data_IF_364813424367
#
_entry.id   IF_364813424367
#
_cell.length_a   1.000
_cell.length_b   1.000
_cell.length_c   1.000
_cell.angle_alpha   90.00
_cell.angle_beta   90.00
_cell.angle_gamma   90.00
#
_symmetry.space_group_name_H-M   'P 1'
#
loop_
_entity.id
_entity.type
_entity.pdbx_description
1 polymer ?
#
# COMPACT_ATOMS: atom_id res chain seq x y z
N UNK A 1 -24.18 55.99 26.76
CA UNK A 1 -23.17 56.19 25.86
C UNK A 1 -22.41 54.63 26.58
N UNK A 2 -22.43 54.08 25.50
CA UNK A 2 -22.59 53.15 24.36
C UNK A 2 -23.24 51.82 24.55
N UNK A 3 -24.02 51.63 23.96
CA UNK A 3 -24.89 50.31 23.98
C UNK A 3 -23.67 48.94 22.68
N UNK A 4 -24.17 48.07 22.63
CA UNK A 4 -23.49 46.97 21.66
C UNK A 4 -24.33 46.11 21.92
N UNK A 5 -25.60 45.78 21.14
CA UNK A 5 -26.45 44.93 20.77
C UNK A 5 -25.86 43.92 19.78
N UNK A 6 -26.16 42.80 20.23
CA UNK A 6 -25.74 41.38 19.35
C UNK A 6 -26.93 41.54 18.14
N UNK A 7 -26.35 40.89 16.96
CA UNK A 7 -26.43 40.53 15.69
C UNK A 7 -27.03 39.51 15.25
N UNK A 8 -27.91 38.51 15.14
CA UNK A 8 -27.92 37.52 14.51
C UNK A 8 -27.84 37.60 13.09
N UNK A 9 -26.88 36.51 12.18
CA UNK A 9 -26.85 35.87 10.51
C UNK A 9 -27.17 34.92 10.64
N UNK A 10 -28.71 34.48 9.85
CA UNK A 10 -29.10 33.43 9.25
C UNK A 10 -28.48 33.58 7.82
N UNK A 11 -28.95 32.11 7.47
CA UNK A 11 -28.38 32.25 6.13
C UNK A 11 -29.11 32.71 4.98
N UNK A 12 -28.83 33.24 4.24
CA UNK A 12 -29.25 33.09 2.77
C UNK A 12 -28.66 32.77 1.68
N UNK A 13 -28.70 31.60 0.83
CA UNK A 13 -27.93 31.08 -0.25
C UNK A 13 -28.06 31.96 -1.23
N UNK A 14 -26.83 31.73 -2.41
CA UNK A 14 -26.58 32.11 -3.58
C UNK A 14 -26.37 31.48 -4.66
N UNK A 15 -27.23 30.63 -5.80
CA UNK A 15 -26.49 29.76 -6.95
C UNK A 15 -25.55 30.81 -7.62
N UNK A 16 -24.18 30.33 -7.93
CA UNK A 16 -23.57 30.82 -9.03
C UNK A 16 -23.69 29.50 -10.36
N UNK A 17 -24.25 29.80 -11.46
CA UNK A 17 -24.15 29.16 -13.08
C UNK A 17 -23.29 29.88 -13.33
N UNK A 18 -22.47 29.40 -13.95
CA UNK A 18 -21.58 30.23 -14.79
C UNK A 18 -22.31 29.31 -16.41
N UNK A 19 -22.90 29.76 -16.70
CA UNK A 19 -22.84 30.06 -18.75
C UNK A 19 -21.79 30.09 -19.42
N UNK A 20 -20.91 29.29 -20.09
CA UNK A 20 -20.31 29.70 -21.32
C UNK A 20 -20.87 29.31 -22.51
N UNK A 21 -21.22 29.67 -23.25
CA UNK A 21 -22.07 29.78 -24.56
C UNK A 21 -21.15 29.54 -25.57
N UNK A 22 -21.23 28.02 -26.01
CA UNK A 22 -20.45 27.98 -27.52
C UNK A 22 -21.16 27.25 -28.42
N UNK A 23 -21.87 27.83 -29.20
CA UNK A 23 -22.94 28.02 -30.36
C UNK A 23 -22.53 27.51 -31.88
N UNK A 24 -22.12 26.23 -32.13
CA UNK A 24 -21.86 26.15 -33.01
C UNK A 24 -22.82 25.76 -34.16
N UNK A 25 -22.51 26.35 -35.55
CA UNK A 25 -23.51 26.24 -36.64
C UNK A 25 -23.46 25.87 -37.55
N UNK A 26 -24.37 24.71 -37.85
CA UNK A 26 -24.20 23.65 -39.08
C UNK A 26 -24.74 24.20 -40.08
N UNK A 27 -23.97 24.04 -41.13
CA UNK A 27 -24.47 23.87 -42.41
C UNK A 27 -24.03 22.50 -43.11
N UNK A 28 -25.02 21.85 -44.30
CA UNK A 28 -24.74 20.65 -44.97
C UNK A 28 -24.21 20.56 -45.83
N UNK A 29 -23.61 19.25 -46.42
CA UNK A 29 -23.51 18.86 -47.14
C UNK A 29 -21.91 17.88 -47.68
N UNK A 30 -21.95 16.86 -47.07
CA UNK A 30 -21.14 15.91 -48.17
C UNK A 30 -21.32 14.39 -47.71
N UNK A 31 -21.83 13.63 -48.63
CA UNK A 31 -21.80 12.72 -48.68
C UNK A 31 -20.55 11.47 -48.50
N UNK A 32 -20.73 10.44 -47.43
CA UNK A 32 -19.87 8.93 -47.36
C UNK A 32 -20.85 8.18 -46.65
N UNK A 33 -21.30 6.99 -46.54
CA UNK A 33 -21.88 6.45 -46.21
C UNK A 33 -20.67 5.37 -45.66
N UNK A 34 -20.43 5.24 -44.32
CA UNK A 34 -19.25 4.60 -43.44
C UNK A 34 -20.45 4.16 -42.18
N UNK A 35 -20.93 2.53 -42.23
CA UNK A 35 -21.74 1.97 -41.09
C UNK A 35 -21.51 1.50 -39.85
N UNK A 36 -21.45 2.56 -38.97
CA UNK A 36 -21.29 2.43 -37.55
C UNK A 36 -21.31 0.63 -37.12
N UNK A 37 -20.17 0.10 -36.77
CA UNK A 37 -20.75 -1.19 -36.08
C UNK A 37 -21.39 -1.09 -34.73
N UNK A 38 -22.58 -1.64 -34.58
CA UNK A 38 -23.47 -1.74 -34.03
C UNK A 38 -23.08 -2.10 -32.48
N UNK A 39 -23.02 -1.15 -31.80
CA UNK A 39 -22.17 -1.42 -29.86
C UNK A 39 -23.25 -2.95 -29.77
N UNK A 40 -22.53 -3.98 -29.85
CA UNK A 40 -22.87 -5.29 -29.14
C UNK A 40 -22.55 -5.24 -27.59
N UNK A 41 -23.69 -5.02 -26.60
CA UNK A 41 -23.35 -5.39 -25.40
C UNK A 41 -22.75 -6.03 -25.11
N UNK A 42 -22.10 -6.37 -24.43
CA UNK A 42 -21.34 -7.91 -24.04
C UNK A 42 -21.88 -8.45 -22.80
N UNK A 43 -22.78 -9.27 -22.22
CA UNK A 43 -23.29 -9.37 -20.78
C UNK A 43 -21.82 -9.92 -20.52
N UNK A 44 -21.01 -9.43 -19.67
CA UNK A 44 -19.79 -10.03 -18.62
C UNK A 44 -20.87 -9.94 -17.35
N UNK A 45 -21.56 -10.88 -17.39
CA UNK A 45 -21.40 -12.14 -15.83
C UNK A 45 -21.05 -12.92 -15.73
N UNK A 46 -19.95 -13.26 -15.99
CA UNK A 46 -19.10 -14.47 -15.55
C UNK A 46 -19.02 -14.03 -13.89
N UNK A 47 -19.73 -15.01 -13.09
CA UNK A 47 -19.90 -15.57 -11.85
C UNK A 47 -18.04 -15.50 -11.85
N UNK A 48 -17.33 -14.94 -11.62
CA UNK A 48 -16.00 -15.46 -11.01
C UNK A 48 -16.14 -15.23 -9.13
N UNK A 49 -15.96 -16.47 -9.12
CA UNK A 49 -15.41 -16.75 -7.53
C UNK A 49 -14.23 -15.94 -6.92
N UNK A 50 -14.44 -15.41 -5.99
CA UNK A 50 -13.75 -14.42 -4.81
C UNK A 50 -12.92 -15.15 -4.27
N UNK A 51 -12.22 -15.87 -5.00
CA UNK A 51 -10.95 -16.57 -4.78
C UNK A 51 -9.75 -15.93 -5.11
N UNK A 52 -9.85 -15.06 -6.34
CA UNK A 52 -8.43 -14.79 -6.94
C UNK A 52 -8.38 -13.53 -6.72
N UNK A 53 -8.47 -12.92 -5.78
CA UNK A 53 -8.16 -11.13 -5.40
C UNK A 53 -6.68 -11.18 -4.92
N UNK A 54 -5.71 -10.44 -5.48
CA UNK A 54 -4.37 -10.60 -4.80
C UNK A 54 -4.26 -9.25 -3.50
N UNK A 55 -3.73 -9.79 -2.73
CA UNK A 55 -3.16 -8.74 -1.67
C UNK A 55 -2.46 -8.12 -1.96
N UNK A 56 -2.22 -6.94 -1.24
CA UNK A 56 -0.81 -5.46 -1.53
C UNK A 56 -0.44 -5.50 -0.17
N UNK A 57 0.81 -5.45 -0.43
CA UNK A 57 1.75 -5.58 0.36
C UNK A 57 2.93 -3.95 0.09
N UNK A 58 2.71 -3.19 1.02
CA UNK A 58 3.54 -1.87 0.72
C UNK A 58 4.39 -1.81 1.92
N UNK A 59 5.82 -2.33 1.12
CA UNK A 59 6.79 -2.23 1.86
C UNK A 59 8.26 -1.60 2.20
N UNK A 60 9.21 -1.16 2.83
CA UNK A 60 10.38 -0.77 2.34
C UNK A 60 10.64 0.03 3.72
N UNK A 61 11.59 0.78 3.56
CA UNK A 61 12.73 1.77 4.58
C UNK A 61 11.26 2.47 5.59
N UNK A 62 11.29 2.66 6.44
CA UNK A 62 10.52 3.16 7.77
C UNK A 62 10.64 5.13 7.04
N UNK A 63 9.33 5.58 7.56
CA UNK A 63 9.37 6.94 7.28
C UNK A 63 9.32 7.54 5.01
N UNK A 64 9.10 6.35 4.50
CA UNK A 64 8.58 6.59 3.28
C UNK A 64 7.34 7.29 2.78
N UNK A 65 6.05 7.46 4.03
CA UNK A 65 5.20 7.26 3.51
C UNK A 65 4.11 6.62 3.45
N UNK A 66 4.38 5.29 3.58
CA UNK A 66 3.58 4.17 3.47
C UNK A 66 2.11 3.94 3.99
N UNK A 67 2.08 4.45 5.32
CA UNK A 67 1.02 4.50 5.81
C UNK A 67 0.44 5.40 5.21
N UNK A 68 0.45 6.53 5.06
CA UNK A 68 -0.27 7.56 4.57
C UNK A 68 -0.80 6.94 2.79
N UNK A 69 0.36 6.34 1.96
CA UNK A 69 -0.35 5.26 0.88
C UNK A 69 -1.27 4.62 1.07
N UNK A 70 -1.06 3.67 1.85
CA UNK A 70 -2.24 2.56 2.44
C UNK A 70 -3.47 3.27 2.28
N UNK A 71 -3.54 4.46 3.09
CA UNK A 71 -4.75 5.26 3.62
C UNK A 71 -5.50 6.04 2.11
N UNK A 72 -4.68 6.23 1.46
CA UNK A 72 -5.16 7.12 -0.02
C UNK A 72 -5.47 5.53 -0.56
N UNK A 73 -5.09 4.46 -0.98
CA UNK A 73 -5.27 3.55 -1.74
C UNK A 73 -6.09 2.86 -1.04
N UNK A 74 -6.65 2.45 0.00
CA UNK A 74 -8.03 2.35 0.19
C UNK A 74 -8.96 3.02 -0.04
N UNK A 75 -9.06 4.55 0.47
CA UNK A 75 -10.05 5.76 0.14
C UNK A 75 -10.85 5.22 -1.58
N UNK A 76 -9.24 5.09 -2.67
CA UNK A 76 -9.64 4.81 -3.94
C UNK A 76 -10.25 3.37 -4.53
N UNK A 77 -9.83 2.89 -3.81
CA UNK A 77 -9.98 1.01 -4.23
C UNK A 77 -12.05 0.99 -3.89
N UNK A 78 -12.51 1.70 -2.45
CA UNK A 78 -13.73 1.72 -2.05
C UNK A 78 -14.33 2.35 -2.82
N UNK A 79 -13.86 3.55 -3.50
CA UNK A 79 -14.64 4.35 -4.84
C UNK A 79 -15.26 3.62 -5.64
N UNK A 80 -13.42 3.04 -6.04
CA UNK A 80 -13.82 2.10 -7.55
C UNK A 80 -13.80 0.70 -7.82
N UNK A 81 -14.42 0.41 -6.19
CA UNK A 81 -15.15 -1.37 -6.30
C UNK A 81 -16.26 -0.81 -5.75
N UNK A 82 -17.02 -0.02 -5.79
CA UNK A 82 -18.37 0.35 -5.10
C UNK A 82 -19.75 -0.24 -5.97
N UNK A 83 -19.43 -0.38 -7.26
CA UNK A 83 -20.22 -1.29 -8.42
C UNK A 83 -19.70 -2.82 -8.44
N UNK A 84 -18.82 -3.50 -7.93
CA UNK A 84 -18.23 -4.37 -8.19
C UNK A 84 -18.50 -5.53 -7.22
N UNK A 85 -18.49 -6.87 -7.08
CA UNK A 85 -18.49 -7.89 -6.53
C UNK A 85 -17.74 -8.15 -5.72
N UNK A 86 -16.37 -7.28 -5.69
CA UNK A 86 -14.89 -7.77 -4.79
C UNK A 86 -15.08 -6.64 -3.68
N UNK A 87 -14.95 -8.14 -2.65
CA UNK A 87 -15.50 -7.20 -1.26
C UNK A 87 -14.48 -6.12 -0.99
N UNK A 88 -14.29 -5.09 0.18
CA UNK A 88 -13.38 -4.29 0.41
C UNK A 88 -12.13 -4.98 0.88
N UNK A 89 -10.83 -4.31 0.75
CA UNK A 89 -9.85 -4.85 1.42
C UNK A 89 -10.02 -4.79 3.04
N UNK A 90 -9.26 -5.87 3.76
CA UNK A 90 -8.81 -5.56 5.18
C UNK A 90 -8.10 -4.48 5.05
N UNK A 91 -7.64 -3.79 6.45
CA UNK A 91 -5.76 -2.99 6.45
C UNK A 91 -5.69 -3.50 7.22
N UNK A 92 -4.35 -4.25 6.81
CA UNK A 92 -3.10 -4.63 8.24
C UNK A 92 -2.41 -3.58 8.51
N UNK A 93 -2.60 -2.57 9.36
CA UNK A 93 -1.88 -1.92 10.18
C UNK A 93 -0.34 -2.35 10.76
N UNK A 94 0.36 -1.41 10.86
CA UNK A 94 1.69 -1.61 10.78
C UNK A 94 2.26 -2.11 12.49
N UNK A 95 2.34 -3.64 12.20
CA UNK A 95 2.25 -4.61 13.38
C UNK A 95 3.93 -4.01 14.35
N UNK A 96 4.49 -3.98 13.55
CA UNK A 96 6.03 -3.83 14.08
C UNK A 96 5.60 -2.60 15.47
N UNK A 97 4.96 -1.70 14.85
CA UNK A 97 4.78 -0.44 16.25
C UNK A 97 4.16 -1.18 17.12
N UNK A 98 3.17 -1.81 17.56
CA UNK A 98 2.59 -2.61 17.79
C UNK A 98 3.06 -3.43 18.82
N UNK A 99 4.08 -4.29 18.44
CA UNK A 99 5.40 -4.89 19.18
C UNK A 99 6.58 -4.91 20.04
N UNK A 100 6.59 -3.12 19.09
CA UNK A 100 7.96 -2.77 20.27
C UNK A 100 7.27 -2.00 21.46
N UNK A 101 5.79 -1.56 21.23
CA UNK A 101 5.30 -0.95 22.43
C UNK A 101 4.65 -2.05 23.54
N UNK A 102 4.33 -3.38 22.86
CA UNK A 102 3.84 -4.28 23.72
C UNK A 102 4.95 -5.10 24.83
N UNK A 103 6.28 -5.26 23.77
CA UNK A 103 7.39 -5.84 24.77
C UNK A 103 8.20 -4.88 25.22
N UNK A 104 8.08 -3.46 25.03
CA UNK A 104 9.10 -2.26 25.37
C UNK A 104 10.54 -2.66 24.62
N UNK A 105 10.73 -2.96 23.85
CA UNK A 105 12.06 -2.87 22.92
C UNK A 105 12.21 -1.09 22.68
N UNK A 106 13.21 -0.41 22.95
CA UNK A 106 13.38 0.61 22.13
C UNK A 106 14.22 0.51 20.92
N UNK A 107 14.86 1.33 20.20
CA UNK A 107 15.80 1.81 19.18
C UNK A 107 17.49 1.13 19.82
N UNK A 108 17.65 1.49 20.89
CA UNK A 108 19.04 1.21 21.78
C UNK A 108 19.32 -0.47 21.84
N UNK A 109 18.20 -1.18 22.13
CA UNK A 109 18.14 -2.34 22.34
C UNK A 109 18.52 -3.56 20.95
N UNK A 110 17.96 -3.06 20.00
CA UNK A 110 18.33 -3.45 18.29
C UNK A 110 19.45 -3.12 17.96
N UNK A 111 20.11 -1.72 18.08
CA UNK A 111 21.52 -2.16 17.84
C UNK A 111 22.33 -2.38 19.01
N UNK A 112 22.03 -2.20 20.23
CA UNK A 112 23.34 -2.71 21.25
C UNK A 112 23.70 -4.62 21.55
N UNK A 113 22.35 -5.30 20.48
CA UNK A 113 22.70 -6.62 20.86
C UNK A 113 22.18 -7.27 19.89
N UNK A 114 22.65 -7.94 18.82
CA UNK A 114 22.11 -8.95 17.76
C UNK A 114 21.23 -10.11 17.84
N UNK A 115 21.49 -10.29 19.42
CA UNK A 115 20.17 -11.36 19.74
C UNK A 115 19.03 -10.74 20.01
N UNK A 116 18.83 -10.06 20.96
CA UNK A 116 17.47 -8.92 20.90
C UNK A 116 16.99 -8.76 19.65
N UNK A 117 18.01 -8.21 19.13
CA UNK A 117 17.97 -7.80 17.09
C UNK A 117 16.33 -9.27 16.48
N UNK A 118 17.53 -10.35 16.68
CA UNK A 118 16.44 -11.25 16.01
C UNK A 118 15.27 -12.00 16.43
N UNK A 119 15.58 -11.47 17.94
CA UNK A 119 14.04 -12.09 19.10
C UNK A 119 12.82 -10.80 18.50
N UNK A 120 13.36 -9.52 18.24
CA UNK A 120 11.78 -8.72 17.83
C UNK A 120 12.12 -8.88 16.55
N UNK A 121 12.85 -9.44 15.33
CA UNK A 121 12.47 -9.59 14.19
C UNK A 121 11.41 -10.51 13.75
N UNK A 122 11.84 -11.75 15.00
CA UNK A 122 10.88 -12.92 15.48
C UNK A 122 9.24 -12.91 15.69
N UNK A 123 9.62 -12.17 16.85
CA UNK A 123 7.86 -11.56 16.86
C UNK A 123 7.24 -10.91 16.00
N UNK A 124 7.62 -9.53 15.49
CA UNK A 124 7.21 -9.20 14.58
C UNK A 124 6.55 -10.20 13.32
N UNK A 125 7.03 -11.23 12.79
CA UNK A 125 7.17 -12.16 11.86
C UNK A 125 5.73 -12.83 12.16
N UNK A 126 6.03 -13.11 13.10
CA UNK A 126 4.74 -14.01 14.21
C UNK A 126 3.41 -13.12 14.42
N UNK A 127 3.39 -11.97 14.49
CA UNK A 127 2.80 -11.59 14.87
C UNK A 127 2.36 -10.57 13.65
N UNK A 128 2.47 -10.31 12.47
CA UNK A 128 2.27 -9.97 11.41
C UNK A 128 1.66 -10.86 10.46
N UNK A 129 2.24 -12.22 10.55
CA UNK A 129 1.40 -13.53 10.19
C UNK A 129 -0.07 -13.78 10.73
N UNK A 130 0.25 -13.69 12.16
CA UNK A 130 -1.40 -13.67 12.61
C UNK A 130 -2.52 -12.57 12.01
N UNK A 131 -1.63 -11.25 12.08
CA UNK A 131 -2.76 -10.09 11.94
C UNK A 131 -3.56 -10.39 10.15
N UNK A 132 -2.23 -11.19 9.33
CA UNK A 132 -2.54 -11.02 7.90
C UNK A 132 -3.86 -12.81 8.16
N UNK A 133 -3.54 -13.27 8.67
CA UNK A 133 -4.80 -14.72 8.92
C UNK A 133 -6.15 -13.76 9.35
N UNK A 134 -5.71 -12.94 10.27
CA UNK A 134 -7.35 -12.23 11.07
C UNK A 134 -7.77 -11.20 9.85
N UNK A 135 -7.15 -10.53 8.99
CA UNK A 135 -7.83 -10.20 8.19
C UNK A 135 -8.42 -10.78 7.17
N UNK A 136 -8.05 -11.87 6.53
CA UNK A 136 -8.27 -12.55 5.84
C UNK A 136 -9.67 -13.71 6.33
N UNK A 137 -10.25 -13.63 7.69
CA UNK A 137 -11.36 -14.39 8.34
C UNK A 137 -12.41 -13.05 8.26
N UNK A 138 -11.91 -12.09 7.99
CA UNK A 138 -13.03 -10.94 7.82
C UNK A 138 -13.28 -10.16 6.12
N UNK A 139 -12.50 -10.25 5.38
CA UNK A 139 -12.64 -10.06 3.53
C UNK A 139 -11.71 -11.22 2.68
N UNK A 140 -12.15 -11.30 2.12
CA UNK A 140 -11.49 -12.43 0.74
C UNK A 140 -9.72 -11.41 1.05
N UNK A 141 -9.81 -10.52 0.90
CA UNK A 141 -8.25 -10.27 1.00
C UNK A 141 -8.26 -8.72 1.72
N UNK A 142 -6.34 -8.37 1.31
CA UNK A 142 -6.23 -6.98 2.17
C UNK A 142 -4.64 -6.09 1.44
N UNK A 143 -4.36 -5.22 2.53
CA UNK A 143 -3.99 -4.35 2.36
C UNK A 143 -2.64 -4.12 3.32
N UNK A 144 -1.83 -4.38 3.52
CA UNK A 144 -0.82 -4.47 4.74
C UNK A 144 0.36 -3.28 4.48
N UNK A 145 -0.04 -2.46 5.38
CA UNK A 145 1.41 -1.82 5.88
C UNK A 145 2.51 -1.70 6.56
N UNK A 146 3.54 -2.73 5.74
CA UNK A 146 4.32 -3.88 5.83
C UNK A 146 3.86 -5.09 5.47
N UNK A 147 5.26 -6.24 5.85
CA UNK A 147 4.85 -7.20 5.44
C UNK A 147 5.60 -7.99 6.73
N UNK A 148 5.93 -9.39 6.60
CA UNK A 148 6.44 -10.12 7.10
C UNK A 148 7.46 -10.60 6.87
N UNK A 149 8.06 -10.25 5.24
CA UNK A 149 9.34 -9.99 4.71
C UNK A 149 9.87 -8.77 5.45
N UNK A 150 9.40 -7.78 5.96
CA UNK A 150 10.11 -6.69 6.49
C UNK A 150 11.50 -7.11 7.54
N UNK A 151 11.03 -7.71 8.64
CA UNK A 151 11.88 -8.59 9.51
C UNK A 151 13.24 -9.57 8.92
N UNK A 152 12.82 -9.66 8.08
CA UNK A 152 14.24 -10.52 7.61
C UNK A 152 15.20 -9.61 6.80
N UNK A 153 14.93 -8.31 6.22
CA UNK A 153 15.92 -7.41 5.71
C UNK A 153 16.32 -6.32 7.12
N UNK A 154 15.35 -6.44 8.28
CA UNK A 154 15.90 -5.81 9.62
C UNK A 154 17.24 -6.73 10.32
N UNK A 155 16.80 -7.83 10.45
CA UNK A 155 17.21 -9.11 11.00
C UNK A 155 18.90 -9.02 9.66
N UNK A 156 19.01 -9.51 8.81
CA UNK A 156 20.57 -9.10 7.78
C UNK A 156 21.04 -7.76 7.91
N UNK A 157 20.51 -7.00 8.52
CA UNK A 157 21.23 -5.97 8.82
C UNK A 157 21.71 -5.54 10.09
N UNK A 158 20.94 -5.89 11.31
CA UNK A 158 21.25 -5.97 12.37
C UNK A 158 21.29 -7.05 13.55
N UNK A 159 20.73 -8.54 13.10
CA UNK A 159 21.04 -9.57 14.26
C UNK A 159 22.85 -9.93 13.46
N UNK A 160 22.26 -11.23 13.69
CA UNK A 160 23.99 -12.52 13.81
C UNK A 160 23.82 -13.09 12.40
N UNK A 161 24.72 -13.39 11.58
CA UNK A 161 24.51 -13.70 10.33
C UNK A 161 24.08 -14.94 9.70
N UNK A 162 23.79 -15.59 10.90
CA UNK A 162 22.28 -16.57 10.09
C UNK A 162 20.80 -16.33 10.68
N UNK A 163 20.72 -15.61 11.17
CA UNK A 163 19.37 -14.99 11.01
C UNK A 163 18.62 -14.59 10.71
N UNK A 164 18.58 -14.51 9.08
CA UNK A 164 17.90 -14.31 8.05
C UNK A 164 17.14 -15.60 7.47
N UNK A 165 18.36 -17.00 7.89
CA UNK A 165 17.98 -18.13 8.01
C UNK A 165 17.02 -18.96 8.72
N UNK A 166 17.46 -18.33 10.20
CA UNK A 166 16.64 -18.66 11.05
C UNK A 166 14.88 -18.25 11.43
N UNK A 167 14.77 -17.14 10.77
CA UNK A 167 14.09 -16.51 10.29
C UNK A 167 12.75 -17.32 9.22
N UNK A 168 13.52 -17.80 7.93
CA UNK A 168 12.78 -18.29 7.23
C UNK A 168 12.89 -20.32 7.26
N UNK A 169 12.80 -20.20 8.58
CA UNK A 169 12.60 -22.01 9.11
C UNK A 169 11.34 -21.78 9.69
N UNK A 170 11.10 -20.50 10.04
CA UNK A 170 9.82 -20.44 10.71
C UNK A 170 8.22 -20.61 9.62
N UNK A 171 7.41 -21.45 10.87
CA UNK A 171 6.09 -21.57 9.81
C UNK A 171 5.58 -20.38 9.81
N UNK A 172 5.19 -19.51 10.27
CA UNK A 172 5.17 -17.57 10.24
C UNK A 172 5.67 -16.96 8.78
N UNK A 173 6.89 -17.45 8.62
CA UNK A 173 7.86 -16.89 7.09
C UNK A 173 7.25 -17.82 6.00
N UNK A 174 6.93 -19.03 6.42
CA UNK A 174 6.59 -19.78 4.93
C UNK A 174 5.19 -19.38 4.50
N UNK A 175 4.29 -19.38 5.23
CA UNK A 175 2.55 -18.80 5.35
C UNK A 175 2.83 -17.36 4.82
N UNK A 176 3.50 -16.50 5.56
CA UNK A 176 3.74 -14.91 4.35
C UNK A 176 4.02 -15.45 3.30
N UNK A 177 5.17 -16.10 2.79
CA UNK A 177 6.05 -16.12 1.70
C UNK A 177 4.83 -16.63 0.38
N UNK A 178 4.47 -17.36 0.99
CA UNK A 178 3.09 -18.22 0.34
C UNK A 178 1.85 -17.13 -0.10
N UNK A 179 1.81 -16.50 0.43
CA UNK A 179 0.52 -15.54 0.42
C UNK A 179 1.14 -14.28 -0.43
N UNK A 180 2.32 -13.84 -0.24
CA UNK A 180 3.08 -12.90 -1.02
C UNK A 180 3.64 -13.37 -2.29
N UNK A 181 3.49 -14.35 -2.76
CA UNK A 181 3.65 -14.89 -3.73
C UNK A 181 2.59 -14.86 -4.97
N UNK A 182 1.43 -14.78 -4.37
CA UNK A 182 0.10 -14.51 -4.99
C UNK A 182 -0.33 -13.44 -4.97
N UNK A 183 0.20 -11.90 -4.55
CA UNK A 183 0.46 -10.53 -4.11
C UNK A 183 0.95 -9.79 -4.92
N UNK A 184 0.68 -8.68 -4.76
CA UNK A 184 1.03 -7.69 -4.93
C UNK A 184 2.44 -6.68 -4.05
N UNK A 185 3.54 -7.22 -4.60
CA UNK A 185 4.35 -6.61 -3.49
C UNK A 185 5.08 -5.40 -4.25
N UNK A 186 4.91 -4.18 -3.06
CA UNK A 186 5.37 -2.62 -3.86
C UNK A 186 6.15 -2.28 -2.79
N UNK A 187 7.07 -1.96 -2.91
CA UNK A 187 8.70 -1.36 -2.56
C UNK A 187 8.62 0.08 -2.91
N UNK A 188 8.31 0.93 -1.54
CA UNK A 188 8.65 2.31 -1.48
C UNK A 188 9.89 3.06 -1.69
N UNK A 189 10.88 3.33 -2.53
CA UNK A 189 12.10 3.86 -2.76
C UNK A 189 12.41 4.89 -1.21
N UNK A 190 13.08 4.88 -0.95
CA UNK A 190 13.93 5.57 0.39
C UNK A 190 14.20 7.18 -0.30
N UNK A 191 14.11 8.31 0.90
CA UNK A 191 14.73 9.41 0.50
C UNK A 191 13.57 10.62 -0.42
N UNK A 192 12.63 10.61 0.44
CA UNK A 192 11.83 11.16 0.13
C UNK A 192 11.77 12.62 1.19
N UNK A 193 11.29 13.70 0.22
CA UNK A 193 11.63 15.01 1.13
C UNK A 193 10.67 15.01 2.68
N UNK A 194 9.71 14.63 2.77
CA UNK A 194 9.52 14.29 4.05
C UNK A 194 9.59 13.29 5.33
N UNK A 195 11.01 12.59 4.84
CA UNK A 195 11.47 12.00 6.16
C UNK A 195 11.37 12.64 7.39
N UNK A 196 10.16 12.08 8.56
CA UNK A 196 10.48 12.72 9.30
C UNK A 196 10.38 11.60 10.81
N UNK A 197 11.00 11.73 12.21
CA UNK A 197 11.68 11.18 12.65
C UNK A 197 10.20 11.05 13.48
N UNK A 198 9.97 9.50 14.23
CA UNK A 198 8.76 9.40 14.72
C UNK A 198 8.87 8.66 16.04
N UNK A 199 10.42 9.26 16.25
CA UNK A 199 11.64 8.71 17.37
C UNK A 199 10.75 7.12 18.22
N UNK A 200 10.72 6.48 17.19
CA UNK A 200 10.43 5.09 17.98
C UNK A 200 11.05 3.85 17.27
N UNK A 201 11.71 4.17 16.05
CA UNK A 201 12.46 3.52 15.11
C UNK A 201 13.93 3.92 14.99
N UNK A 202 14.97 2.86 14.58
CA UNK A 202 16.37 2.85 14.38
C UNK A 202 16.23 3.47 12.63
N UNK A 203 16.35 4.68 12.68
CA UNK A 203 17.04 6.07 11.99
C UNK A 203 17.81 5.79 10.99
N UNK A 204 18.18 5.34 9.87
CA UNK A 204 19.26 5.81 9.38
C UNK A 204 19.90 7.03 9.39
N UNK A 205 21.29 7.28 9.60
CA UNK A 205 21.72 8.50 9.96
C UNK A 205 22.50 9.63 8.97
N UNK A 206 22.02 8.39 7.64
CA UNK A 206 22.58 9.62 6.22
C UNK A 206 21.39 9.07 4.43
N UNK A 207 21.19 10.08 4.15
CA UNK A 207 20.38 9.51 2.43
C UNK A 207 21.11 7.95 1.82
N UNK A 208 22.19 8.28 2.24
CA UNK A 208 22.90 7.23 1.72
C UNK A 208 22.90 5.69 2.48
N UNK A 209 22.27 5.65 3.87
CA UNK A 209 22.26 4.57 4.56
C UNK A 209 20.31 4.36 4.25
N UNK A 210 19.69 5.74 3.85
CA UNK A 210 18.53 4.87 3.68
C UNK A 210 18.17 4.42 2.09
N UNK A 211 19.21 4.74 1.21
CA UNK A 211 19.17 4.20 0.32
C UNK A 211 19.68 2.93 0.15
N UNK A 212 20.94 2.94 1.17
CA UNK A 212 21.42 1.25 1.48
C UNK A 212 20.43 0.34 1.23
N UNK A 213 19.34 0.95 2.43
CA UNK A 213 18.35 -0.25 3.13
C UNK A 213 17.22 -0.42 2.19
N UNK A 214 17.20 0.36 1.61
CA UNK A 214 16.08 0.68 0.39
C UNK A 214 17.01 -0.95 -0.61
N UNK A 215 18.16 -0.72 -1.08
CA UNK A 215 18.45 -1.71 -1.82
C UNK A 215 18.47 -3.34 -0.94
N UNK A 216 18.60 -2.97 0.33
CA UNK A 216 18.75 -4.23 0.88
C UNK A 216 17.22 -4.92 0.72
N UNK A 217 16.20 -4.43 0.77
CA UNK A 217 14.93 -4.92 0.50
C UNK A 217 14.91 -5.19 -1.06
N UNK A 218 15.27 -4.28 -1.62
CA UNK A 218 15.22 -5.26 -3.36
C UNK A 218 15.72 -6.27 -3.83
N UNK A 219 17.08 -6.41 -3.04
CA UNK A 219 18.17 -7.41 -3.52
C UNK A 219 17.97 -8.90 -2.94
N UNK A 220 17.04 -8.41 -1.07
CA UNK A 220 16.13 -9.59 -0.76
C UNK A 220 15.48 -10.39 -1.36
N UNK A 221 14.42 -9.31 -2.23
CA UNK A 221 13.18 -10.12 -2.70
C UNK A 221 13.77 -11.08 -3.97
N UNK A 222 14.72 -10.21 -4.40
CA UNK A 222 15.61 -11.77 -5.49
C UNK A 222 16.13 -12.77 -5.09
N UNK A 223 16.68 -12.71 -4.06
CA UNK A 223 17.36 -13.45 -3.19
C UNK A 223 15.73 -14.67 -2.76
N UNK A 224 14.77 -13.99 -2.38
CA UNK A 224 13.46 -15.12 -1.78
C UNK A 224 12.72 -15.03 -3.27
N UNK A 225 13.02 -14.65 -4.59
CA UNK A 225 12.48 -14.72 -5.58
C UNK A 225 10.92 -13.96 -5.37
N UNK A 226 10.63 -13.35 -4.85
CA UNK A 226 9.41 -13.01 -4.74
C UNK A 226 9.23 -11.47 -5.70
N UNK A 227 8.33 -11.71 -6.77
CA UNK A 227 7.92 -10.41 -8.09
C UNK A 227 7.84 -9.13 -7.06
N UNK A 228 8.18 -8.17 -7.14
CA UNK A 228 7.87 -6.83 -6.79
C UNK A 228 7.97 -5.17 -8.35
N UNK A 229 6.96 -4.29 -7.44
CA UNK A 229 7.08 -2.94 -8.35
C UNK A 229 7.42 -2.02 -7.08
N UNK A 230 8.77 -1.11 -7.56
CA UNK A 230 9.00 -0.07 -6.74
C UNK A 230 7.84 1.37 -7.27
N UNK A 231 7.65 2.26 -6.19
CA UNK A 231 6.65 4.00 -6.12
C UNK A 231 8.48 4.48 -5.94
N UNK A 232 8.55 5.54 -7.31
CA UNK A 232 9.62 5.90 -6.79
C UNK A 232 9.13 7.14 -6.02
N UNK A 233 10.62 7.68 -5.78
CA UNK A 233 10.75 9.12 -4.44
C UNK A 233 10.33 10.24 -5.21
N UNK A 234 10.20 10.06 -6.61
CA UNK A 234 10.05 11.48 -7.58
C UNK A 234 8.56 11.47 -7.43
N UNK A 235 7.89 10.91 -7.36
CA UNK A 235 6.34 10.75 -7.32
C UNK A 235 5.87 11.35 -5.93
N UNK A 236 5.95 12.55 -6.13
CA UNK A 236 5.96 13.34 -4.19
C UNK A 236 4.59 13.18 -4.49
N UNK A 237 3.25 12.92 -5.46
CA UNK A 237 1.93 13.43 -5.40
C UNK A 237 1.28 11.97 -4.72
N UNK A 238 0.28 12.07 -3.47
CA UNK A 238 0.24 10.67 -3.01
C UNK A 238 -1.26 9.87 -3.64
N UNK A 239 -2.21 10.37 -4.32
CA UNK A 239 -2.96 10.07 -5.51
C UNK A 239 -2.50 9.60 -6.60
N UNK A 240 -1.48 10.14 -6.78
CA UNK A 240 -0.54 9.75 -8.60
C UNK A 240 0.53 8.33 -7.94
N UNK A 241 1.05 8.18 -6.66
CA UNK A 241 1.58 7.23 -5.59
C UNK A 241 0.37 5.89 -5.68
N UNK A 242 -1.00 6.42 -5.40
CA UNK A 242 -2.26 5.43 -4.85
C UNK A 242 -2.55 4.79 -6.35
N UNK A 243 -2.49 5.66 -7.36
CA UNK A 243 -3.18 5.22 -9.08
C UNK A 243 -2.07 4.22 -9.64
N UNK A 244 -0.49 4.46 -9.19
CA UNK A 244 0.09 3.56 -10.28
C UNK A 244 0.12 2.29 -9.45
N UNK A 245 -0.10 1.95 -7.91
CA UNK A 245 -0.25 0.94 -7.06
C UNK A 245 -1.29 0.15 -7.59
N UNK A 246 -2.85 1.18 -7.51
CA UNK A 246 -3.52 0.39 -8.10
C UNK A 246 -3.79 0.02 -9.71
N UNK A 247 -3.36 0.54 -10.60
CA UNK A 247 -2.54 0.11 -11.81
C UNK A 247 -1.98 -1.17 -11.77
N UNK A 248 -0.71 -1.42 -10.69
CA UNK A 248 -0.13 -2.51 -10.81
C UNK A 248 -1.00 -3.89 -10.16
N UNK A 249 -2.01 -3.45 -9.50
CA UNK A 249 -2.82 -4.37 -8.86
C UNK A 249 -3.94 -4.89 -9.74
N UNK A 250 -4.26 -3.84 -10.79
CA UNK A 250 -5.32 -4.55 -11.80
C UNK A 250 -4.44 -5.64 -12.76
N UNK A 251 -3.21 -5.19 -12.99
CA UNK A 251 -2.32 -6.10 -14.07
C UNK A 251 -2.25 -7.41 -13.48
N UNK A 252 -1.66 -7.13 -11.90
CA UNK A 252 -1.42 -8.78 -11.17
C UNK A 252 -2.39 -9.42 -11.18
N UNK A 253 -4.01 -8.91 -10.79
CA UNK A 253 -5.15 -9.52 -10.87
C UNK A 253 -5.37 -10.32 -12.55
N UNK A 254 -5.38 -9.69 -13.14
CA UNK A 254 -5.23 -10.18 -14.54
C UNK A 254 -4.29 -10.94 -15.08
N UNK A 255 -3.17 -11.28 -14.84
CA UNK A 255 -1.86 -12.07 -14.62
C UNK A 255 -2.59 -13.13 -13.77
N UNK A 256 -3.29 -13.45 -12.69
CA UNK A 256 -3.59 -14.78 -11.68
C UNK A 256 -5.21 -15.12 -12.70
N UNK A 257 -5.58 -14.91 -13.57
CA UNK A 257 -6.58 -15.07 -14.04
C UNK A 257 -6.61 -15.72 -15.19
N UNK A 258 -5.22 -15.37 -16.00
CA UNK A 258 -4.77 -15.89 -17.27
C UNK A 258 -3.96 -16.88 -17.34
N UNK A 259 -3.83 -17.44 -15.80
CA UNK A 259 -2.74 -18.73 -15.50
C UNK A 259 -3.45 -20.15 -15.12
#
# INVERSE_FOLDING_TARGET
MSSSNGIELSAVGESWSLDVGVTWHADPLTSSIVREPTRSHVPYTTNMANSDVPNIYIIGPQSTGKTTLVNELQNIIEHCLADTSIDKPQIVSEVARTVLAKHKYSAEDILASTTRCLELQQLILEAQASSEKDALRTSSWFISDRSGFDPLVYAKRYAAPNAVAQLQQLPAWKEVKMRMERSLVVVCEAGTPWLMDDGVRLMPGSDKEWMQLFHDFCRMLDEVGLGYCVVPRTVLDISERAALVWTKWIERRQSLTDN
#
